data_IF_101620496011
#
_entry.id   IF_101620496011
#
_cell.length_a   1.000
_cell.length_b   1.000
_cell.length_c   1.000
_cell.angle_alpha   90.00
_cell.angle_beta   90.00
_cell.angle_gamma   90.00
#
_symmetry.space_group_name_H-M   'P 1'
#
loop_
_entity.id
_entity.type
_entity.pdbx_description
1 polymer ?
#
# COMPACT_ATOMS: atom_id res chain seq x y z
N UNK A 1 26.00 -4.76 2.78
CA UNK A 1 25.35 -4.13 3.70
C UNK A 1 25.90 -3.56 4.83
N UNK A 2 25.44 -2.61 5.73
CA UNK A 2 26.19 -2.00 6.44
C UNK A 2 25.92 -2.94 7.73
N UNK A 3 27.21 -3.57 8.47
CA UNK A 3 27.16 -4.41 9.53
C UNK A 3 26.59 -3.16 10.87
N UNK A 4 27.20 -1.65 10.93
CA UNK A 4 27.60 -1.02 12.00
C UNK A 4 27.12 0.36 11.40
N UNK A 5 26.31 1.02 11.89
CA UNK A 5 25.82 2.47 11.72
C UNK A 5 24.59 2.26 11.02
N UNK A 6 23.36 3.24 11.32
CA UNK A 6 22.47 3.74 10.39
C UNK A 6 22.77 4.02 8.55
N UNK A 7 21.84 3.36 7.61
CA UNK A 7 21.87 3.61 6.61
C UNK A 7 21.08 4.91 6.18
N UNK A 8 21.50 5.77 6.05
CA UNK A 8 20.69 6.85 5.63
C UNK A 8 19.58 6.95 4.42
N UNK A 9 18.69 7.64 4.91
CA UNK A 9 17.51 7.24 4.12
C UNK A 9 17.71 8.14 2.71
N UNK A 10 17.28 7.90 1.43
CA UNK A 10 17.43 8.81 0.86
C UNK A 10 16.06 9.55 0.59
N UNK A 11 16.16 10.78 0.52
CA UNK A 11 14.89 12.24 0.31
C UNK A 11 14.09 11.62 -1.33
N UNK A 12 13.10 11.51 -0.81
CA UNK A 12 11.91 11.11 -2.56
C UNK A 12 11.33 12.77 -3.12
N UNK A 13 11.85 13.05 -4.02
CA UNK A 13 10.71 14.47 -4.33
C UNK A 13 9.87 13.74 -4.60
N UNK A 14 8.72 14.86 -4.94
CA UNK A 14 7.34 14.70 -5.23
C UNK A 14 7.50 14.93 -6.59
N UNK A 15 6.58 14.20 -7.12
CA UNK A 15 5.89 14.05 -8.11
C UNK A 15 5.66 15.27 -9.02
N UNK A 16 6.49 15.39 -10.03
CA UNK A 16 6.37 16.66 -11.12
C UNK A 16 4.90 17.74 -11.61
N UNK A 17 4.25 16.36 -11.91
CA UNK A 17 2.92 16.74 -12.25
C UNK A 17 2.24 16.77 -10.93
N UNK A 18 1.49 16.21 -9.73
CA UNK A 18 0.67 16.11 -8.90
C UNK A 18 1.92 16.72 -7.81
N UNK A 19 2.57 17.42 -7.81
CA UNK A 19 3.55 17.86 -6.71
C UNK A 19 3.31 17.13 -5.44
N UNK A 20 3.25 15.29 -5.37
CA UNK A 20 2.86 14.32 -3.84
C UNK A 20 4.14 13.70 -4.13
N UNK A 21 4.57 13.68 -3.10
CA UNK A 21 5.43 12.52 -2.30
C UNK A 21 5.05 10.63 -2.44
N UNK A 22 3.97 10.92 -2.24
CA UNK A 22 2.65 9.39 -1.95
C UNK A 22 2.62 8.94 -3.84
N UNK A 23 2.46 9.73 -4.74
CA UNK A 23 2.42 9.51 -5.89
C UNK A 23 3.59 9.26 -6.64
N UNK A 24 4.69 9.24 -6.41
CA UNK A 24 6.21 9.36 -6.52
C UNK A 24 6.48 7.98 -5.70
N UNK A 25 5.95 7.39 -4.20
CA UNK A 25 5.79 6.57 -4.05
C UNK A 25 5.37 5.10 -4.34
N UNK A 26 3.80 5.74 -5.31
CA UNK A 26 3.22 4.63 -6.03
C UNK A 26 3.95 4.45 -7.11
N UNK A 27 4.31 5.39 -8.12
CA UNK A 27 5.36 5.11 -9.37
C UNK A 27 6.48 3.91 -9.54
N UNK A 28 7.31 4.53 -8.06
CA UNK A 28 8.15 3.57 -7.60
C UNK A 28 8.13 1.80 -7.30
N UNK A 29 6.41 1.60 -6.49
CA UNK A 29 5.84 0.68 -6.39
C UNK A 29 5.95 -0.21 -7.54
N UNK A 30 5.41 0.30 -8.30
CA UNK A 30 4.78 0.21 -9.60
C UNK A 30 5.89 -0.49 -10.87
N UNK A 31 6.69 0.18 -10.57
CA UNK A 31 8.11 0.12 -11.40
C UNK A 31 8.87 -1.10 -11.37
N UNK A 32 9.21 -1.86 -12.82
CA UNK A 32 9.46 -2.89 -12.95
C UNK A 32 10.95 -2.62 -13.43
N UNK A 33 12.03 -3.76 -13.42
CA UNK A 33 13.51 -3.24 -14.14
C UNK A 33 14.01 -2.03 -14.01
N UNK A 34 13.52 -1.27 -13.46
CA UNK A 34 14.14 -0.01 -13.20
C UNK A 34 13.20 0.90 -14.27
N UNK A 35 12.26 0.91 -15.25
CA UNK A 35 11.47 1.25 -16.09
C UNK A 35 10.77 2.10 -15.92
N UNK A 36 11.31 3.37 -14.88
CA UNK A 36 9.92 4.82 -14.39
C UNK A 36 9.39 5.14 -15.44
N UNK A 37 9.95 5.23 -16.36
CA UNK A 37 9.41 6.57 -17.34
C UNK A 37 7.74 5.61 -17.88
N UNK A 38 8.28 4.33 -18.09
CA UNK A 38 7.01 3.28 -18.30
C UNK A 38 5.69 3.56 -17.16
N UNK A 39 6.17 3.14 -15.44
CA UNK A 39 5.35 3.34 -14.62
C UNK A 39 5.03 4.72 -14.14
N UNK A 40 5.47 5.89 -14.66
CA UNK A 40 4.73 6.95 -14.62
C UNK A 40 3.57 7.30 -15.66
N UNK A 41 3.90 6.73 -16.93
CA UNK A 41 2.79 6.84 -17.80
C UNK A 41 1.26 5.94 -17.06
N UNK A 42 1.74 4.60 -16.75
CA UNK A 42 0.91 3.83 -16.34
C UNK A 42 0.02 4.35 -14.99
N UNK A 43 0.90 5.26 -14.33
CA UNK A 43 0.22 5.89 -13.32
C UNK A 43 -0.58 7.11 -13.57
N UNK A 44 -0.09 8.41 -14.76
CA UNK A 44 -0.94 9.39 -15.10
C UNK A 44 -2.10 8.73 -16.10
N UNK A 45 -2.27 7.60 -16.67
CA UNK A 45 -3.12 6.83 -17.58
C UNK A 45 -4.35 6.09 -16.07
N UNK A 46 -3.88 6.00 -15.07
CA UNK A 46 -4.90 5.71 -13.99
C UNK A 46 -5.28 6.78 -13.41
N UNK A 47 -4.74 7.66 -13.37
CA UNK A 47 -5.39 8.84 -12.59
C UNK A 47 -6.67 9.91 -13.82
N UNK A 48 -5.43 10.00 -14.88
CA UNK A 48 -7.15 9.83 -15.74
C UNK A 48 -7.99 9.32 -16.40
N UNK A 49 -7.82 7.96 -16.12
CA UNK A 49 -9.09 7.42 -15.88
C UNK A 49 -10.23 7.42 -14.89
N UNK A 50 -9.43 7.75 -13.76
CA UNK A 50 -10.21 7.93 -12.26
C UNK A 50 -11.05 9.59 -12.42
N UNK A 51 -10.64 10.34 -13.25
CA UNK A 51 -10.33 12.05 -13.19
C UNK A 51 -12.43 11.88 -14.45
N UNK A 52 -12.12 10.78 -15.31
CA UNK A 52 -13.04 10.52 -16.26
C UNK A 52 -14.10 10.08 -15.52
N UNK A 53 -14.18 8.78 -14.82
CA UNK A 53 -14.99 8.31 -14.61
C UNK A 53 -15.83 8.84 -13.08
N UNK A 54 -14.82 9.41 -12.21
CA UNK A 54 -15.61 10.22 -11.10
C UNK A 54 -15.66 11.25 -10.82
N UNK A 55 -15.20 11.61 -12.18
CA UNK A 55 -15.36 13.62 -11.98
C UNK A 55 -14.78 14.50 -11.02
N UNK A 56 -13.69 13.33 -10.23
CA UNK A 56 -13.57 14.25 -8.98
C UNK A 56 -11.81 14.13 -9.38
N UNK A 57 -11.05 15.04 -8.47
CA UNK A 57 -9.21 15.27 -8.46
C UNK A 57 -8.78 13.62 -8.33
N UNK A 58 -8.28 13.40 -9.07
CA UNK A 58 -7.46 11.73 -8.57
C UNK A 58 -6.36 11.97 -7.97
N UNK A 59 -5.61 12.82 -7.18
CA UNK A 59 -5.37 12.82 -5.56
C UNK A 59 -5.98 12.61 -5.18
N UNK A 60 -7.15 13.31 -5.01
CA UNK A 60 -8.01 13.41 -3.40
C UNK A 60 -8.72 11.81 -3.69
N UNK A 61 -9.17 10.96 -4.60
CA UNK A 61 -9.17 9.68 -4.57
C UNK A 61 -8.23 8.99 -4.74
N UNK A 62 -7.46 8.80 -4.80
CA UNK A 62 -6.37 7.75 -4.75
C UNK A 62 -5.71 8.31 -2.67
N UNK A 63 -5.69 9.58 -1.83
CA UNK A 63 -5.19 9.52 -0.98
C UNK A 63 -6.52 8.99 -0.07
N UNK A 64 -7.88 9.04 -0.34
CA UNK A 64 -8.91 8.06 -0.13
C UNK A 64 -8.62 6.73 0.12
N UNK A 65 -8.63 6.29 -0.69
CA UNK A 65 -7.85 5.14 -1.03
C UNK A 65 -7.02 4.54 -0.24
N UNK A 66 -6.12 5.38 -0.01
CA UNK A 66 -4.69 4.62 0.62
C UNK A 66 -5.32 5.06 2.08
N UNK A 67 -6.16 6.36 2.89
CA UNK A 67 -6.14 5.74 4.40
C UNK A 67 -7.35 4.80 4.26
N UNK A 68 -8.08 4.35 3.36
CA UNK A 68 -8.59 2.93 3.87
C UNK A 68 -8.27 1.71 3.37
N UNK A 69 -6.69 1.33 2.69
CA UNK A 69 -6.08 0.37 2.77
C UNK A 69 -4.78 0.39 4.00
N UNK A 70 -4.61 1.81 4.41
CA UNK A 70 -3.53 1.45 5.33
C UNK A 70 -3.81 1.10 7.10
N UNK A 71 -3.15 -0.35 7.15
CA UNK A 71 -3.46 -1.15 8.49
C UNK A 71 -2.60 -0.34 9.54
N UNK A 72 -3.73 -0.39 10.44
CA UNK A 72 -3.29 -0.07 12.16
C UNK A 72 -2.45 -1.07 13.28
N UNK A 73 -3.02 -2.18 12.46
CA UNK A 73 -2.16 -3.49 13.24
C UNK A 73 -2.09 -4.73 11.99
N UNK A 74 -1.02 -5.18 12.62
CA UNK A 74 -0.17 -6.37 11.86
C UNK A 74 0.30 -7.72 12.85
N UNK A 75 0.38 -8.60 12.64
CA UNK A 75 0.29 -9.52 13.10
C UNK A 75 2.20 -10.29 13.06
N UNK A 76 2.86 -10.43 13.88
CA UNK A 76 4.38 -11.35 13.66
C UNK A 76 4.55 -12.13 14.55
N UNK A 77 5.09 -13.32 13.36
CA UNK A 77 5.41 -14.13 13.99
C UNK A 77 6.88 -14.44 16.03
N UNK A 78 6.47 -14.58 16.49
CA UNK A 78 7.20 -14.71 18.09
C UNK A 78 7.27 -16.37 18.05
N UNK A 79 8.80 -16.24 18.37
CA UNK A 79 9.21 -17.70 18.74
C UNK A 79 9.28 -17.60 20.29
N UNK A 80 8.48 -18.24 21.21
CA UNK A 80 8.77 -18.07 22.77
C UNK A 80 8.31 -20.03 23.13
N UNK A 81 9.51 -20.47 24.20
CA UNK A 81 9.45 -21.84 24.54
C UNK A 81 9.29 -22.90 23.17
N UNK A 82 9.74 -22.89 22.04
CA UNK A 82 9.89 -23.65 21.00
C UNK A 82 8.66 -23.50 20.35
N UNK A 83 7.42 -22.79 20.76
CA UNK A 83 5.70 -22.87 20.05
C UNK A 83 6.77 -21.35 19.31
N UNK A 84 5.82 -21.11 17.78
CA UNK A 84 5.37 -19.70 17.57
C UNK A 84 4.36 -18.93 17.28
N UNK A 85 4.47 -18.15 17.93
CA UNK A 85 3.13 -17.47 18.18
C UNK A 85 2.77 -16.27 17.13
N UNK A 86 1.92 -15.66 17.02
CA UNK A 86 1.15 -14.63 15.73
C UNK A 86 1.03 -13.33 16.89
N UNK A 87 1.50 -12.69 16.83
CA UNK A 87 2.11 -11.44 17.64
C UNK A 87 1.39 -10.26 17.29
N UNK A 88 0.39 -9.60 17.52
CA UNK A 88 -0.67 -8.49 16.73
C UNK A 88 0.25 -7.35 17.38
N UNK A 89 0.70 -6.52 16.45
CA UNK A 89 1.53 -5.10 16.67
C UNK A 89 0.70 -4.05 16.14
N UNK A 90 1.00 -2.64 16.79
CA UNK A 90 0.81 -1.70 15.99
C UNK A 90 1.62 -1.04 14.99
N UNK A 91 0.95 -0.51 13.64
CA UNK A 91 1.79 -0.80 12.35
C UNK A 91 2.91 1.33 12.86
N UNK A 92 3.59 1.17 12.57
CA UNK A 92 4.56 2.53 12.25
C UNK A 92 3.70 3.08 11.21
N UNK A 93 3.56 4.77 11.48
CA UNK A 93 2.95 5.36 10.02
C UNK A 93 3.89 5.46 8.58
N UNK A 94 5.45 4.93 9.14
CA UNK A 94 5.95 4.63 7.45
C UNK A 94 5.69 3.87 6.80
N UNK A 95 5.63 2.10 7.80
CA UNK A 95 5.23 1.14 7.33
C UNK A 95 3.69 1.00 6.95
N UNK A 96 3.10 1.82 7.44
CA UNK A 96 1.43 1.91 7.01
C UNK A 96 1.54 2.36 5.77
N UNK A 97 1.82 3.22 5.25
CA UNK A 97 2.08 3.83 3.96
C UNK A 97 2.57 2.61 3.43
N UNK A 98 3.66 2.36 3.20
CA UNK A 98 4.55 1.00 2.68
C UNK A 98 3.64 -0.16 2.29
N UNK A 99 3.40 -0.60 3.51
CA UNK A 99 1.99 -1.77 3.39
C UNK A 99 0.90 -1.55 2.09
N UNK A 100 0.01 -0.35 2.34
CA UNK A 100 -0.93 -0.01 1.91
C UNK A 100 -0.51 0.36 0.24
N UNK A 101 0.58 0.82 -0.02
CA UNK A 101 1.29 0.86 -1.65
C UNK A 101 1.64 -0.56 -1.61
N UNK A 102 1.71 -1.46 -1.52
CA UNK A 102 2.15 -2.95 -1.56
C UNK A 102 1.29 -3.51 -2.01
N UNK A 103 0.14 -3.80 -1.08
CA UNK A 103 -1.46 -4.03 -1.56
C UNK A 103 -1.71 -3.70 -2.62
N UNK A 104 -1.96 -2.17 -3.07
CA UNK A 104 -2.75 -1.51 -3.87
C UNK A 104 -1.86 -2.37 -5.16
N UNK A 105 -0.50 -2.30 -5.38
CA UNK A 105 0.21 -2.73 -6.22
C UNK A 105 -0.51 -3.99 -6.87
N UNK A 106 -0.35 -4.99 -5.62
CA UNK A 106 -0.48 -6.02 -5.86
C UNK A 106 -2.09 -6.76 -6.08
N UNK A 107 -2.70 -6.44 -6.03
CA UNK A 107 -3.88 -6.72 -5.68
C UNK A 107 -4.53 -5.80 -7.29
N UNK A 108 -3.90 -4.50 -7.66
CA UNK A 108 -3.84 -3.78 -9.34
C UNK A 108 -3.74 -4.64 -10.06
N UNK A 109 -2.60 -5.61 -10.18
CA UNK A 109 -1.76 -6.58 -11.02
C UNK A 109 -2.52 -7.96 -10.84
N UNK A 110 -3.60 -8.27 -10.04
CA UNK A 110 -4.05 -9.27 -10.11
C UNK A 110 -5.27 -9.29 -10.53
N UNK A 111 -5.98 -7.85 -10.97
CA UNK A 111 -7.39 -7.63 -11.78
C UNK A 111 -7.76 -8.22 -13.11
N UNK A 112 -8.36 -8.31 -13.57
CA UNK A 112 -9.01 -8.76 -15.32
C UNK A 112 -8.81 -7.99 -15.88
N UNK A 113 -8.79 -6.45 -15.56
CA UNK A 113 -8.76 -5.54 -16.86
C UNK A 113 -7.44 -5.79 -17.78
N UNK A 114 -7.42 -5.40 -19.07
CA UNK A 114 -6.90 -5.20 -19.67
C UNK A 114 -5.27 -4.31 -19.29
N UNK A 115 -5.37 -3.80 -19.42
CA UNK A 115 -4.13 -2.88 -18.93
C UNK A 115 -3.59 -2.07 -17.73
N UNK A 116 -2.82 -1.98 -17.24
CA UNK A 116 -2.41 -2.03 -16.06
C UNK A 116 -2.65 -0.46 -15.42
N UNK A 117 -2.96 0.31 -16.39
CA UNK A 117 -3.63 1.36 -15.68
C UNK A 117 -5.00 1.06 -15.69
N UNK A 118 -5.78 0.70 -16.33
CA UNK A 118 -7.34 0.64 -15.86
C UNK A 118 -7.25 -0.41 -14.56
N UNK A 119 -6.35 -1.69 -14.45
CA UNK A 119 -6.29 -2.21 -13.21
C UNK A 119 -6.22 -1.45 -11.84
N UNK A 120 -4.97 -0.38 -12.29
CA UNK A 120 -4.97 0.82 -11.09
C UNK A 120 -5.88 1.50 -10.81
N UNK A 121 -6.73 2.16 -11.56
CA UNK A 121 -7.87 2.82 -11.78
C UNK A 121 -8.81 2.37 -10.63
N UNK A 122 -8.97 1.06 -11.34
CA UNK A 122 -9.98 -0.18 -11.33
C UNK A 122 -10.19 -0.16 -9.30
N UNK A 123 -8.84 0.08 -8.91
CA UNK A 123 -8.38 -0.33 -7.47
C UNK A 123 -8.71 0.42 -6.67
N UNK A 124 -7.94 1.62 -7.05
CA UNK A 124 -8.22 3.14 -6.21
C UNK A 124 -9.31 3.54 -6.11
N UNK A 125 -10.32 3.17 -7.48
CA UNK A 125 -11.67 3.74 -7.16
C UNK A 125 -12.39 2.64 -5.74
N UNK A 126 -12.06 1.40 -5.90
CA UNK A 126 -13.08 0.57 -5.28
C UNK A 126 -12.60 0.66 -3.74
N UNK A 127 -11.31 0.94 -3.52
CA UNK A 127 -10.60 1.42 -2.33
C UNK A 127 -11.02 2.58 -1.87
N UNK A 128 -11.44 3.49 -2.52
CA UNK A 128 -11.68 5.07 -2.12
C UNK A 128 -13.29 4.47 -1.33
N UNK A 129 -13.86 3.78 -2.26
CA UNK A 129 -15.69 3.48 -1.42
C UNK A 129 -15.31 2.38 -0.60
N UNK A 130 -13.96 2.19 -0.64
CA UNK A 130 -14.23 1.12 1.34
C UNK A 130 -14.09 -0.40 0.52
N UNK A 131 -14.21 -0.49 -0.65
CA UNK A 131 -14.44 -2.00 -0.95
C UNK A 131 -13.24 -2.22 -1.97
N UNK A 132 -13.20 -3.50 -2.66
CA UNK A 132 -11.69 -4.20 -3.04
C UNK A 132 -10.88 -5.14 -2.62
N UNK A 133 -10.25 -5.72 -3.47
CA UNK A 133 -9.17 -6.84 -2.91
C UNK A 133 -7.86 -5.72 -1.55
N UNK A 134 -7.95 -5.09 -2.17
CA UNK A 134 -6.98 -4.18 -0.89
C UNK A 134 -7.14 -4.06 0.38
N UNK A 135 -8.94 -3.49 0.34
CA UNK A 135 -9.15 -3.07 1.69
C UNK A 135 -9.24 -4.16 2.39
N UNK A 136 -10.13 -5.31 1.49
CA UNK A 136 -10.07 -7.00 1.92
C UNK A 136 -8.80 -7.21 2.56
N UNK A 137 -7.66 -7.17 2.12
CA UNK A 137 -6.50 -7.55 2.88
C UNK A 137 -5.97 -6.64 4.16
N UNK A 138 -6.33 -5.74 4.05
CA UNK A 138 -6.32 -4.89 5.20
C UNK A 138 -7.72 -5.63 6.39
N UNK A 139 -8.30 -5.59 6.04
CA UNK A 139 -9.64 -6.20 7.11
C UNK A 139 -9.11 -6.83 7.68
N UNK A 140 -8.64 -8.59 6.42
CA UNK A 140 -7.96 -10.00 7.08
C UNK A 140 -7.14 -9.83 8.02
N UNK A 141 -5.89 -8.65 8.01
CA UNK A 141 -5.14 -8.40 8.67
C UNK A 141 -5.77 -7.86 9.96
N UNK A 142 -6.58 -7.02 10.12
CA UNK A 142 -7.10 -6.90 11.27
C UNK A 142 -7.70 -8.08 12.09
N UNK A 143 -8.43 -9.04 10.88
CA UNK A 143 -9.14 -10.15 12.04
C UNK A 143 -8.10 -11.10 12.64
N UNK A 144 -7.03 -11.24 11.91
CA UNK A 144 -5.88 -12.05 12.16
C UNK A 144 -5.13 -11.40 13.54
N UNK A 145 -5.04 -10.20 13.14
CA UNK A 145 -4.59 -9.08 14.76
C UNK A 145 -5.78 -9.32 16.01
N UNK A 146 -6.78 -9.34 15.83
CA UNK A 146 -7.89 -9.33 16.83
C UNK A 146 -8.20 -11.16 17.40
N UNK A 147 -8.40 -11.90 17.08
CA UNK A 147 -7.94 -13.11 17.10
C UNK A 147 -6.85 -13.80 17.77
N UNK A 148 -5.79 -12.89 17.43
CA UNK A 148 -4.87 -13.11 18.13
C UNK A 148 -4.29 -12.66 19.10
N UNK A 149 -5.46 -11.83 19.82
CA UNK A 149 -5.04 -10.10 21.09
C UNK A 149 -4.52 -10.63 22.46
N UNK A 150 -5.18 -12.44 22.37
CA UNK A 150 -4.53 -13.09 23.78
C UNK A 150 -3.28 -13.19 24.02
N UNK A 151 -2.01 -12.97 22.95
CA UNK A 151 -1.00 -13.05 22.76
C UNK A 151 -0.15 -11.57 22.59
N UNK A 152 -0.71 -10.76 22.71
CA UNK A 152 -0.07 -9.10 22.81
C UNK A 152 0.45 -9.34 23.77
N UNK A 153 0.75 -9.78 24.89
CA UNK A 153 1.74 -9.56 26.00
C UNK A 153 3.01 -10.33 25.51
N UNK A 154 2.99 -11.08 24.44
CA UNK A 154 4.25 -11.27 24.01
C UNK A 154 4.98 -10.72 23.34
N UNK A 155 4.42 -9.12 23.37
CA UNK A 155 5.15 -7.60 22.54
C UNK A 155 6.31 -7.49 23.47
N UNK A 156 7.30 -7.16 22.62
CA UNK A 156 8.68 -6.64 23.67
C UNK A 156 9.78 -6.66 22.55
#
# INVERSE_FOLDING_TARGET
MPRRGNVPKREILPDPMYNSVLVTKLVNSIMLDGKKGVAQKVVYGAFDLIKEKTEKEPLEVFTQAMENIKPSLEVKARRVGGATYQVPMEVRPARRQTLGLRWLTNYSRARSERTMAERLAGEIMDAANNTGSAVKKREDTHKMAESNKAFAHFRW
#
